data_IF_773122514114
#
_entry.id   IF_773122514114
#
_cell.length_a   1.000
_cell.length_b   1.000
_cell.length_c   1.000
_cell.angle_alpha   90.00
_cell.angle_beta   90.00
_cell.angle_gamma   90.00
#
_symmetry.space_group_name_H-M   'P 1'
#
loop_
_entity.id
_entity.type
_entity.pdbx_description
1 polymer ?
#
# COMPACT_ATOMS: atom_id res chain seq x y z
N UNK A 1 6.76 -24.36 -18.58
CA UNK A 1 6.13 -23.44 -17.89
C UNK A 1 4.39 -23.29 -18.13
N UNK A 2 3.85 -24.26 -17.30
CA UNK A 2 2.45 -24.46 -17.44
C UNK A 2 2.31 -24.48 -16.05
N UNK A 3 3.06 -23.76 -14.98
CA UNK A 3 2.80 -23.89 -13.61
C UNK A 3 2.18 -22.32 -12.85
N UNK A 4 2.25 -21.44 -14.21
CA UNK A 4 2.11 -20.07 -13.44
C UNK A 4 0.68 -19.34 -14.08
N UNK A 5 -0.34 -20.38 -15.12
CA UNK A 5 -1.40 -19.86 -16.25
C UNK A 5 -2.49 -20.05 -14.48
N UNK A 6 -2.50 -20.57 -13.96
CA UNK A 6 -3.68 -21.06 -13.17
C UNK A 6 -3.42 -19.89 -11.64
N UNK A 7 -2.42 -18.88 -11.32
CA UNK A 7 -2.35 -18.80 -10.45
C UNK A 7 -2.83 -16.85 -10.81
N UNK A 8 -4.44 -16.55 -11.04
CA UNK A 8 -4.73 -15.53 -11.02
C UNK A 8 -4.95 -15.05 -10.19
N UNK A 9 -3.74 -13.81 -9.83
CA UNK A 9 -3.95 -13.25 -8.53
C UNK A 9 -5.44 -12.08 -8.15
N UNK A 10 -5.71 -12.81 -6.70
CA UNK A 10 -6.93 -11.99 -6.61
C UNK A 10 -6.75 -10.34 -6.99
N UNK A 11 -7.85 -9.91 -7.17
CA UNK A 11 -7.89 -8.14 -7.69
C UNK A 11 -7.62 -7.44 -6.94
N UNK A 12 -6.86 -6.16 -6.67
CA UNK A 12 -6.22 -5.71 -5.61
C UNK A 12 -7.55 -4.33 -5.43
N UNK A 13 -7.17 -4.46 -4.37
CA UNK A 13 -8.29 -3.29 -3.67
C UNK A 13 -7.98 -2.08 -3.93
N UNK A 14 -8.77 -1.07 -4.27
CA UNK A 14 -8.73 0.49 -4.35
C UNK A 14 -8.70 0.95 -2.96
N UNK A 15 -7.53 2.05 -2.88
CA UNK A 15 -7.44 2.48 -1.62
C UNK A 15 -7.88 4.38 -1.92
N UNK A 16 -8.37 4.86 -1.00
CA UNK A 16 -9.32 5.90 -0.97
C UNK A 16 -8.36 6.91 0.11
N UNK A 17 -8.26 8.01 0.07
CA UNK A 17 -6.90 8.96 1.18
C UNK A 17 -7.46 8.31 2.40
N UNK A 18 -8.63 8.25 2.62
CA UNK A 18 -9.17 7.66 4.44
C UNK A 18 -8.83 6.32 4.72
N UNK A 19 -8.27 5.48 3.69
CA UNK A 19 -7.95 4.14 3.88
C UNK A 19 -6.98 4.38 3.89
N UNK A 20 -5.65 5.07 3.07
CA UNK A 20 -4.30 5.17 3.37
C UNK A 20 -3.76 5.64 4.87
N UNK A 21 -4.52 6.78 4.93
CA UNK A 21 -4.04 7.60 6.39
C UNK A 21 -4.89 6.52 7.84
N UNK A 22 -5.80 5.62 7.12
CA UNK A 22 -5.70 5.25 8.08
C UNK A 22 -5.27 3.63 8.65
N UNK A 23 -4.86 3.28 7.30
CA UNK A 23 -3.59 2.61 7.72
C UNK A 23 -2.86 2.52 8.59
N UNK A 24 -1.81 3.67 7.98
CA UNK A 24 -0.85 4.47 8.24
C UNK A 24 -0.85 4.51 9.59
N UNK A 25 -2.19 5.01 10.20
CA UNK A 25 -2.28 5.46 11.42
C UNK A 25 -2.78 4.18 12.35
N UNK A 26 -3.17 2.93 11.73
CA UNK A 26 -3.41 1.82 12.56
C UNK A 26 -1.64 1.09 12.65
N UNK A 27 -0.59 1.02 12.35
CA UNK A 27 0.51 1.00 12.43
C UNK A 27 1.50 1.95 13.38
N UNK A 28 0.75 3.00 14.00
CA UNK A 28 1.22 3.93 14.59
C UNK A 28 2.53 4.76 13.79
N UNK A 29 2.20 4.58 12.45
CA UNK A 29 3.53 5.36 11.90
C UNK A 29 3.67 6.87 11.22
N UNK A 30 4.43 7.89 11.66
CA UNK A 30 4.29 8.92 10.84
C UNK A 30 4.41 8.84 9.03
N UNK A 31 4.00 9.78 8.22
CA UNK A 31 3.95 9.80 6.67
C UNK A 31 5.65 9.76 6.45
N UNK A 32 6.30 9.80 7.16
CA UNK A 32 7.62 9.28 6.15
C UNK A 32 8.27 7.99 6.67
N UNK A 33 7.97 7.48 7.81
CA UNK A 33 8.00 6.09 8.36
C UNK A 33 7.28 5.41 7.37
N UNK A 34 5.79 5.31 7.31
CA UNK A 34 5.60 4.76 6.05
C UNK A 34 6.29 4.57 5.00
N UNK A 35 6.13 5.86 4.18
CA UNK A 35 6.65 6.15 3.18
C UNK A 35 8.11 5.34 2.75
N UNK A 36 9.07 5.23 3.57
CA UNK A 36 10.18 3.95 3.99
C UNK A 36 9.73 2.72 3.32
N UNK A 37 8.78 2.41 4.12
CA UNK A 37 8.58 0.46 4.05
C UNK A 37 7.90 0.63 2.65
N UNK A 38 7.14 1.59 2.14
CA UNK A 38 6.68 1.64 0.98
C UNK A 38 7.35 1.80 -0.13
N UNK A 39 9.08 2.26 0.27
CA UNK A 39 9.67 2.62 -0.80
C UNK A 39 9.21 3.84 -1.93
N UNK A 40 8.67 4.72 -1.17
CA UNK A 40 8.16 5.87 -1.64
C UNK A 40 8.38 7.17 -0.97
N UNK A 41 8.15 8.40 -1.84
CA UNK A 41 8.40 9.51 -0.83
C UNK A 41 7.58 10.26 0.32
N UNK A 42 7.71 10.58 1.56
CA UNK A 42 6.72 11.19 2.38
C UNK A 42 6.04 11.82 1.35
N UNK A 43 6.52 12.99 0.79
CA UNK A 43 5.39 14.00 -0.41
C UNK A 43 4.12 12.91 -1.34
N UNK A 44 4.46 11.59 -1.68
CA UNK A 44 3.61 10.86 -2.43
C UNK A 44 3.36 10.46 -1.21
N UNK A 45 3.22 9.88 -0.56
CA UNK A 45 2.06 9.56 0.73
C UNK A 45 1.15 10.71 0.93
N UNK A 46 1.71 11.93 1.26
CA UNK A 46 1.14 12.80 2.04
C UNK A 46 0.04 13.25 0.39
N UNK A 47 0.49 13.01 -0.70
CA UNK A 47 -0.78 13.38 -1.89
C UNK A 47 -2.09 12.40 -2.00
N UNK A 48 -1.27 11.23 -1.59
CA UNK A 48 -2.59 9.91 -1.70
C UNK A 48 -3.28 10.31 -0.48
N UNK A 49 -2.69 10.58 0.91
CA UNK A 49 -3.43 11.05 1.81
C UNK A 49 -4.55 12.39 1.86
N UNK A 50 -4.40 12.72 1.03
CA UNK A 50 -4.85 14.36 0.32
C UNK A 50 -5.78 14.03 -0.67
N UNK A 51 -5.68 12.98 -1.67
CA UNK A 51 -6.65 12.33 -2.54
C UNK A 51 -5.90 12.91 -3.73
N UNK A 52 -4.73 14.17 -3.87
CA UNK A 52 -4.31 14.24 -5.04
C UNK A 52 -3.72 13.90 -6.42
N UNK A 53 -3.53 12.44 -5.95
CA UNK A 53 -2.74 11.42 -6.35
C UNK A 53 -3.27 9.81 -5.66
N UNK A 54 -3.18 8.68 -6.75
CA UNK A 54 -3.59 7.70 -6.29
C UNK A 54 -2.59 6.77 -6.54
N UNK A 55 -2.33 5.53 -5.22
CA UNK A 55 -1.47 4.68 -5.55
C UNK A 55 -1.79 4.14 -6.89
N UNK A 56 -1.05 3.01 -7.46
CA UNK A 56 -1.22 2.64 -8.41
C UNK A 56 0.44 1.17 -8.49
N UNK A 57 -0.17 0.19 -9.43
CA UNK A 57 1.00 -0.82 -9.46
C UNK A 57 1.14 -1.60 -7.99
N UNK A 58 2.76 -1.51 -8.26
CA UNK A 58 3.39 -2.02 -7.38
C UNK A 58 2.89 -1.40 -5.65
N UNK A 59 3.06 -0.17 -5.43
CA UNK A 59 3.11 0.37 -4.48
C UNK A 59 1.00 -0.03 -4.08
N UNK A 60 0.18 0.54 -4.66
CA UNK A 60 -0.99 -0.46 -4.68
C UNK A 60 -1.26 -1.81 -3.98
N UNK A 61 -0.84 -2.98 -5.06
CA UNK A 61 -0.25 -3.88 -4.73
C UNK A 61 0.37 -4.36 -2.91
N UNK A 62 1.55 -3.45 -2.61
CA UNK A 62 2.28 -3.60 -1.38
C UNK A 62 0.99 -2.98 -0.27
N UNK A 63 0.08 -1.85 -0.31
CA UNK A 63 -0.57 -1.61 0.33
C UNK A 63 -1.91 -2.51 0.86
N UNK A 64 -2.45 -3.17 -0.23
CA UNK A 64 -3.01 -4.32 -0.39
C UNK A 64 -2.24 -5.58 0.59
N UNK A 65 -1.14 -5.81 0.41
CA UNK A 65 -0.13 -7.07 1.14
C UNK A 65 -0.50 -6.36 2.72
N UNK A 66 -0.23 -4.78 3.07
CA UNK A 66 0.10 -4.40 4.47
C UNK A 66 -1.69 -4.52 5.10
N UNK A 67 -2.15 -4.50 4.29
CA UNK A 67 -3.75 -4.44 5.23
C UNK A 67 -3.96 -5.59 5.59
N UNK A 68 -4.09 -6.57 4.54
CA UNK A 68 -4.27 -7.75 4.81
C UNK A 68 -3.86 -8.77 5.87
N UNK A 69 -1.65 -8.38 5.37
CA UNK A 69 -1.42 -9.59 6.41
C UNK A 69 -0.59 -8.72 7.75
N UNK A 70 -0.94 -7.79 7.62
CA UNK A 70 0.27 -6.61 8.61
C UNK A 70 1.86 -6.75 8.18
N UNK A 71 2.52 -5.41 8.78
CA UNK A 71 3.72 -4.92 8.34
C UNK A 71 4.61 -5.96 8.07
N UNK A 72 4.75 -6.96 9.15
CA UNK A 72 4.90 -8.37 8.68
C UNK A 72 5.64 -9.04 7.77
N UNK A 73 4.59 -8.92 6.72
CA UNK A 73 4.28 -9.69 5.24
C UNK A 73 5.78 -9.07 4.51
N UNK A 74 6.35 -7.79 5.03
CA UNK A 74 7.51 -6.79 4.37
C UNK A 74 8.48 -6.58 4.74
N UNK A 75 8.95 -7.14 5.69
CA UNK A 75 10.09 -6.97 6.79
C UNK A 75 11.28 -8.24 6.76
#
# INVERSE_FOLDING_TARGET
>A
MRQFDEICPPPVREFSAGDIKRLREALHFSQPVFAHHLHTSASTVRKWEQGETRPAGPALKLLNVIADKGLQAII
#
